data_IF_113233254744
#
_entry.id   IF_113233254744
#
_cell.length_a   1.000
_cell.length_b   1.000
_cell.length_c   1.000
_cell.angle_alpha   90.00
_cell.angle_beta   90.00
_cell.angle_gamma   90.00
#
_symmetry.space_group_name_H-M   'P 1'
#
loop_
_entity.id
_entity.type
_entity.pdbx_description
1 polymer ?
#
# COMPACT_ATOMS: atom_id res chain seq x y z
N UNK A 1 11.63 -8.50 -6.92
CA UNK A 1 10.74 -9.00 -7.60
C UNK A 1 10.51 -9.79 -8.58
N UNK A 2 11.04 -8.66 -9.41
CA UNK A 2 10.47 -8.96 -11.01
C UNK A 2 11.85 -9.49 -11.47
N UNK A 3 13.16 -9.24 -11.14
CA UNK A 3 14.49 -9.53 -11.41
C UNK A 3 14.89 -10.95 -10.66
N UNK A 4 13.84 -11.50 -9.40
CA UNK A 4 14.17 -12.63 -9.04
C UNK A 4 13.16 -13.63 -8.95
N UNK A 5 12.10 -13.31 -10.11
CA UNK A 5 11.14 -14.03 -10.73
C UNK A 5 10.38 -14.36 -9.91
N UNK A 6 10.33 -13.58 -8.57
CA UNK A 6 8.87 -13.21 -7.76
C UNK A 6 7.64 -12.34 -8.33
N UNK A 7 6.54 -12.52 -8.00
CA UNK A 7 5.06 -11.85 -8.55
C UNK A 7 5.38 -10.73 -7.88
N UNK A 8 5.52 -9.35 -8.28
CA UNK A 8 5.55 -8.42 -7.41
C UNK A 8 4.75 -7.89 -6.63
N UNK A 9 5.26 -7.25 -4.96
CA UNK A 9 4.47 -6.87 -4.00
C UNK A 9 3.14 -5.60 -4.24
N UNK A 10 3.92 -4.98 -5.73
CA UNK A 10 2.72 -4.23 -6.11
C UNK A 10 1.47 -4.99 -6.46
N UNK A 11 1.54 -6.03 -7.69
CA UNK A 11 0.30 -6.89 -7.79
C UNK A 11 -0.04 -8.03 -6.64
N UNK A 12 0.44 -7.97 -5.47
CA UNK A 12 0.47 -9.16 -4.78
C UNK A 12 -0.67 -8.20 -3.22
N UNK A 13 -0.33 -7.11 -2.96
CA UNK A 13 -1.36 -6.62 -2.09
C UNK A 13 -1.80 -4.98 -2.44
N UNK A 14 -3.16 -5.11 -3.11
CA UNK A 14 -3.69 -4.06 -3.31
C UNK A 14 -3.80 -2.37 -2.53
N UNK A 15 -3.07 -2.84 -1.25
CA UNK A 15 -3.03 -1.73 -0.65
C UNK A 15 -1.38 -1.24 -0.85
N UNK A 16 -0.61 -1.60 -1.91
CA UNK A 16 0.63 -0.72 -2.60
C UNK A 16 -0.05 0.05 -3.83
N UNK A 17 -0.80 -0.55 -4.28
CA UNK A 17 -1.73 0.40 -5.19
C UNK A 17 -2.61 1.59 -4.88
N UNK A 18 -3.50 1.14 -3.84
CA UNK A 18 -4.07 1.98 -3.13
C UNK A 18 -3.56 3.51 -2.73
N UNK A 19 -2.06 2.70 -1.77
CA UNK A 19 -1.35 3.98 -1.05
C UNK A 19 -1.14 4.78 -2.06
N UNK A 20 -0.80 4.99 -3.63
CA UNK A 20 -0.24 5.30 -3.98
C UNK A 20 -0.87 6.11 -5.29
N UNK A 21 -2.37 5.57 -5.41
CA UNK A 21 -3.09 6.44 -6.57
C UNK A 21 -3.79 7.55 -5.14
N UNK A 22 -3.77 6.88 -3.35
CA UNK A 22 -4.49 8.09 -2.80
C UNK A 22 -3.67 8.96 -2.52
N UNK A 23 -1.93 8.97 -2.42
CA UNK A 23 -1.23 10.39 -2.61
C UNK A 23 -1.03 10.61 -4.00
N UNK A 24 -1.35 10.24 -5.15
CA UNK A 24 -1.56 11.02 -6.29
C UNK A 24 -2.79 12.02 -6.14
N UNK A 25 -3.86 11.45 -5.77
CA UNK A 25 -4.83 12.17 -5.99
C UNK A 25 -5.12 13.49 -4.48
N UNK A 26 -4.20 13.17 -3.48
CA UNK A 26 -4.09 14.06 -2.70
C UNK A 26 -3.02 15.07 -3.19
N UNK A 27 -2.00 14.81 -4.00
CA UNK A 27 -0.97 15.62 -4.86
C UNK A 27 -1.84 16.21 -5.67
N UNK A 28 -2.82 15.97 -6.27
CA UNK A 28 -3.83 16.56 -7.32
C UNK A 28 -4.49 17.45 -6.74
N UNK A 29 -5.51 17.18 -5.87
CA UNK A 29 -6.24 18.05 -4.82
C UNK A 29 -5.45 19.51 -4.46
N UNK A 30 -4.01 19.13 -3.94
CA UNK A 30 -3.27 19.95 -3.53
C UNK A 30 -2.62 21.31 -4.60
N UNK A 31 -2.45 20.72 -5.97
CA UNK A 31 -1.91 21.24 -7.27
C UNK A 31 -3.47 22.08 -7.34
N UNK A 32 -4.54 21.72 -7.41
CA UNK A 32 -5.76 22.35 -7.57
C UNK A 32 -6.00 23.61 -6.78
N UNK A 33 -5.34 23.30 -5.33
CA UNK A 33 -5.84 24.30 -4.42
C UNK A 33 -4.13 25.72 -4.42
N UNK A 34 -3.62 25.51 -5.45
CA UNK A 34 -2.56 26.33 -5.54
C UNK A 34 -1.31 26.48 -4.70
N UNK A 35 -1.47 25.68 -3.64
CA UNK A 35 -0.30 24.93 -2.73
C UNK A 35 0.98 25.37 -3.51
N UNK A 36 1.63 25.67 -2.73
CA UNK A 36 3.57 26.08 -2.76
C UNK A 36 3.52 24.15 -2.82
N UNK A 37 4.47 24.38 -4.32
CA UNK A 37 4.98 22.84 -4.80
C UNK A 37 5.78 21.71 -3.48
N UNK A 38 6.71 22.75 -2.79
CA UNK A 38 7.21 21.83 -1.14
C UNK A 38 6.37 21.49 -0.30
N UNK A 39 4.90 21.99 -0.26
CA UNK A 39 4.06 22.00 0.85
C UNK A 39 3.27 20.22 0.24
N UNK A 40 3.09 20.54 -1.36
CA UNK A 40 2.30 19.33 -1.93
C UNK A 40 2.96 17.99 -1.88
N UNK A 41 4.37 18.05 -2.01
CA UNK A 41 4.76 16.88 -2.19
C UNK A 41 5.43 16.71 -1.01
N UNK A 42 5.52 17.65 0.29
CA UNK A 42 4.88 16.85 1.16
C UNK A 42 3.63 16.25 1.76
N UNK A 43 2.77 16.82 1.62
CA UNK A 43 1.39 16.35 2.03
C UNK A 43 0.90 15.06 1.69
N UNK A 44 1.59 14.97 -0.14
CA UNK A 44 1.14 13.51 -0.65
C UNK A 44 2.22 12.44 -0.20
N UNK A 45 3.33 12.70 -0.09
CA UNK A 45 4.80 12.12 0.78
C UNK A 45 4.10 11.33 2.21
N UNK A 46 3.69 12.43 2.83
CA UNK A 46 2.88 11.41 4.10
C UNK A 46 2.13 11.14 4.03
N UNK A 47 0.93 11.25 3.00
CA UNK A 47 -0.39 10.68 3.25
C UNK A 47 -0.28 8.86 2.43
N UNK A 48 0.91 8.95 1.94
CA UNK A 48 1.45 7.35 1.42
C UNK A 48 1.91 6.82 2.70
N UNK A 49 3.13 7.55 3.48
CA UNK A 49 3.37 7.15 4.52
C UNK A 49 2.60 6.69 5.22
N UNK A 50 1.61 7.67 6.01
CA UNK A 50 0.10 7.67 6.60
C UNK A 50 -0.08 6.05 6.19
N UNK A 51 -0.78 5.84 5.16
CA UNK A 51 -1.57 4.98 4.87
C UNK A 51 -0.66 3.41 4.98
N UNK A 52 0.61 3.45 4.35
CA UNK A 52 1.94 2.27 4.64
C UNK A 52 1.58 2.22 6.23
N UNK A 53 2.15 2.91 7.21
CA UNK A 53 1.82 2.84 8.41
C UNK A 53 0.68 2.15 9.25
N UNK A 54 -0.16 2.60 8.21
CA UNK A 54 -1.80 2.37 8.55
C UNK A 54 -2.17 0.80 8.24
N UNK A 55 -1.98 0.60 6.89
CA UNK A 55 -2.00 -0.67 6.66
C UNK A 55 -1.12 -1.94 7.23
N UNK A 56 0.30 -1.85 7.26
CA UNK A 56 0.59 -2.56 8.35
C UNK A 56 0.23 -2.76 9.58
N UNK A 57 0.27 -1.21 9.98
CA UNK A 57 -0.86 -1.73 11.91
C UNK A 57 -1.96 -2.22 11.83
N UNK A 58 -2.67 -1.86 11.09
CA UNK A 58 -4.34 -2.30 10.76
C UNK A 58 -4.31 -3.89 9.95
N UNK A 59 -3.12 -4.65 10.36
CA UNK A 59 -2.26 -5.76 10.01
C UNK A 59 -3.42 -6.64 8.79
N UNK A 60 -3.55 -5.44 7.60
CA UNK A 60 -3.74 -6.10 6.39
C UNK A 60 -2.86 -7.49 6.18
N UNK A 61 -2.46 -7.97 7.19
CA UNK A 61 -1.86 -9.13 6.46
C UNK A 61 -3.74 -9.93 6.46
N UNK A 62 -4.07 -10.42 5.08
CA UNK A 62 -4.99 -11.06 4.64
C UNK A 62 -4.36 -12.61 5.20
N UNK A 63 -5.15 -13.16 6.65
CA UNK A 63 -4.76 -13.88 7.38
C UNK A 63 -4.26 -15.10 6.48
N UNK A 64 -2.96 -15.36 6.41
CA UNK A 64 -2.10 -16.63 6.06
C UNK A 64 -3.15 -17.92 6.33
N UNK A 65 -3.87 -18.14 5.03
CA UNK A 65 -4.81 -18.90 5.26
C UNK A 65 -3.82 -20.41 4.98
N UNK A 66 -2.68 -20.87 6.25
CA UNK A 66 -2.54 -22.07 6.69
C UNK A 66 -3.42 -22.76 6.45
N UNK A 67 -3.28 -23.70 4.96
CA UNK A 67 -4.22 -24.71 5.26
C UNK A 67 -3.25 -26.10 5.59
N UNK A 68 -2.69 -25.78 6.99
CA UNK A 68 -2.20 -27.17 7.60
C UNK A 68 -2.90 -27.77 7.23
N UNK A 69 -3.16 -28.78 6.20
CA UNK A 69 -2.82 -30.51 6.69
C UNK A 69 -4.24 -30.50 7.53
N UNK A 70 -5.63 -30.32 7.35
CA UNK A 70 -6.40 -31.13 8.87
C UNK A 70 -6.49 -32.72 8.04
N UNK A 71 -5.75 -33.66 8.92
CA UNK A 71 -6.24 -34.73 9.51
C UNK A 71 -6.03 -35.71 7.67
N UNK A 72 -4.97 -36.12 7.74
CA UNK A 72 -4.82 -37.72 7.69
C UNK A 72 -4.96 -38.65 8.85
N UNK A 73 -5.83 -38.39 9.87
CA UNK A 73 -6.07 -39.55 10.49
C UNK A 73 -7.23 -40.37 10.03
N UNK A 74 -7.22 -41.64 9.25
CA UNK A 74 -7.57 -42.57 9.66
C UNK A 74 -7.20 -43.65 8.59
#
# INVERSE_FOLDING_TARGET
DVLINEVPLLFRKDIYALACIAGGFVYFVCYELSLPAPLTELAAALTVIAIRIAAVKFHIQLPILDLDSTKQKD
#
